data_IF_375028117940
#
_entry.id   IF_375028117940
#
_cell.length_a   1.000
_cell.length_b   1.000
_cell.length_c   1.000
_cell.angle_alpha   90.00
_cell.angle_beta   90.00
_cell.angle_gamma   90.00
#
_symmetry.space_group_name_H-M   'P 1'
#
loop_
_entity.id
_entity.type
_entity.pdbx_description
1 polymer ?
#
# COMPACT_ATOMS: atom_id res chain seq x y z
N UNK A 1 13.95 0.27 30.57
CA UNK A 1 13.43 1.21 29.85
C UNK A 1 11.92 0.27 28.92
N UNK A 2 10.78 0.30 29.31
CA UNK A 2 10.16 -0.20 28.36
C UNK A 2 10.39 0.31 26.97
N UNK A 3 9.91 -0.75 25.68
CA UNK A 3 10.32 0.37 24.43
C UNK A 3 8.81 0.67 24.23
N UNK A 4 8.90 1.96 23.76
CA UNK A 4 7.62 2.82 23.08
C UNK A 4 6.96 1.88 22.30
N UNK A 5 5.78 1.21 22.49
CA UNK A 5 4.81 0.47 21.68
C UNK A 5 4.30 1.07 20.21
N UNK A 6 4.46 2.49 19.93
CA UNK A 6 4.50 3.47 19.18
C UNK A 6 5.62 3.27 18.20
N UNK A 7 5.90 2.69 17.03
CA UNK A 7 6.66 2.74 16.29
C UNK A 7 6.43 3.61 14.55
N UNK A 8 7.62 4.27 14.74
CA UNK A 8 8.07 5.27 14.23
C UNK A 8 9.44 5.38 12.64
N UNK A 9 9.36 3.89 13.23
CA UNK A 9 10.71 3.39 12.02
C UNK A 9 10.35 2.92 10.95
N UNK A 10 11.18 3.44 9.91
CA UNK A 10 11.23 2.89 8.59
C UNK A 10 10.64 1.43 8.46
N UNK A 11 10.45 0.57 7.75
CA UNK A 11 10.71 -0.74 7.05
C UNK A 11 10.14 -1.64 8.35
N UNK A 12 9.78 -1.63 9.68
CA UNK A 12 8.81 -2.45 10.36
C UNK A 12 7.09 -2.20 10.64
N UNK A 13 6.77 -3.12 10.22
CA UNK A 13 5.55 -3.20 10.89
C UNK A 13 5.50 -2.73 12.38
N UNK A 14 4.21 -1.39 13.10
CA UNK A 14 5.03 -1.23 14.73
C UNK A 14 3.73 -2.30 15.00
N UNK A 15 3.98 -2.93 16.40
CA UNK A 15 3.90 -3.96 17.11
C UNK A 15 2.32 -3.39 17.50
N UNK A 16 1.31 -2.27 17.69
CA UNK A 16 -0.10 -1.95 17.72
C UNK A 16 -0.32 -1.49 16.10
N UNK A 17 -0.68 -2.09 15.80
CA UNK A 17 -1.59 -1.93 14.28
C UNK A 17 -3.02 -1.71 14.50
N UNK A 18 -3.82 -0.99 13.63
CA UNK A 18 -5.24 -0.71 14.04
C UNK A 18 -5.72 -1.47 12.52
N UNK A 19 -6.19 -2.62 12.89
CA UNK A 19 -6.64 -3.60 11.91
C UNK A 19 -7.32 -2.47 10.43
N UNK A 20 -7.92 -3.16 9.55
CA UNK A 20 -9.00 -2.64 8.46
C UNK A 20 -9.40 -4.15 8.38
N UNK A 21 -10.47 -4.50 9.04
CA UNK A 21 -10.97 -6.31 8.56
C UNK A 21 -11.74 -6.07 7.80
N UNK A 22 -12.61 -5.29 7.49
CA UNK A 22 -13.31 -5.19 5.69
C UNK A 22 -12.54 -5.47 4.96
N UNK A 23 -11.50 -4.61 4.99
CA UNK A 23 -10.30 -4.48 3.31
C UNK A 23 -9.91 -5.99 3.32
N UNK A 24 -9.27 -6.66 4.39
CA UNK A 24 -8.76 -7.69 4.86
C UNK A 24 -9.59 -9.02 4.25
N UNK A 25 -10.79 -9.18 4.47
CA UNK A 25 -11.46 -9.98 4.22
C UNK A 25 -11.76 -10.14 3.05
N UNK A 26 -12.25 -8.51 2.68
CA UNK A 26 -12.69 -8.54 1.40
C UNK A 26 -11.68 -9.33 0.29
N UNK A 27 -10.92 -9.13 0.64
CA UNK A 27 -9.70 -9.27 -0.49
C UNK A 27 -9.31 -11.34 0.25
N UNK A 28 -9.22 -11.47 0.97
CA UNK A 28 -9.11 -12.88 1.66
C UNK A 28 -10.21 -13.85 0.87
N UNK A 29 -11.53 -13.51 0.94
CA UNK A 29 -12.91 -13.94 0.75
C UNK A 29 -12.69 -14.10 -0.48
N UNK A 30 -12.09 -12.69 -1.79
CA UNK A 30 -11.99 -13.02 -2.88
C UNK A 30 -11.17 -14.03 -3.61
N UNK A 31 -9.83 -14.08 -3.14
CA UNK A 31 -9.21 -14.84 -3.55
C UNK A 31 -9.47 -16.64 -2.92
N UNK A 32 -9.80 -16.65 -1.79
CA UNK A 32 -10.06 -18.22 -1.22
C UNK A 32 -11.78 -18.65 -2.37
N UNK A 33 -12.28 -18.14 -2.32
CA UNK A 33 -13.76 -18.65 -3.11
C UNK A 33 -13.31 -18.86 -4.53
N UNK A 34 -14.05 -19.88 -5.11
CA UNK A 34 -14.18 -20.95 -6.24
C UNK A 34 -14.90 -19.45 -7.11
N UNK A 35 -14.94 -19.00 -7.19
CA UNK A 35 -16.05 -17.81 -8.04
C UNK A 35 -15.53 -16.71 -7.73
N UNK A 36 -13.97 -16.44 -8.06
CA UNK A 36 -13.00 -15.46 -7.46
C UNK A 36 -13.46 -14.18 -8.36
N UNK A 37 -13.98 -13.33 -7.94
CA UNK A 37 -14.24 -11.70 -8.90
C UNK A 37 -12.81 -11.13 -9.41
N UNK A 38 -11.65 -11.41 -8.90
CA UNK A 38 -10.53 -10.77 -9.20
C UNK A 38 -9.34 -11.83 -8.66
N UNK A 39 -8.39 -12.03 -9.53
CA UNK A 39 -7.21 -12.42 -9.12
C UNK A 39 -6.15 -11.56 -8.60
N UNK A 40 -6.44 -10.34 -8.74
CA UNK A 40 -5.50 -9.16 -8.99
C UNK A 40 -6.41 -7.88 -8.08
N UNK A 41 -5.38 -7.33 -6.60
CA UNK A 41 -6.05 -6.31 -5.96
C UNK A 41 -5.01 -5.19 -5.82
N UNK A 42 -5.36 -3.93 -6.01
CA UNK A 42 -4.15 -2.85 -5.75
C UNK A 42 -4.51 -1.94 -5.03
N UNK A 43 -3.26 -1.94 -4.06
CA UNK A 43 -3.80 -1.43 -2.85
C UNK A 43 -3.17 0.47 -3.04
N UNK A 44 -3.96 1.45 -2.95
CA UNK A 44 -3.37 2.88 -2.77
C UNK A 44 -4.03 4.11 -1.89
N UNK A 45 -3.35 4.80 -1.71
CA UNK A 45 -3.36 5.97 -0.60
C UNK A 45 -2.57 6.56 -0.75
N UNK A 46 -2.15 7.90 0.34
CA UNK A 46 -1.46 8.43 0.32
C UNK A 46 -0.01 7.68 1.41
N UNK A 47 1.43 8.53 1.21
CA UNK A 47 2.59 8.27 2.32
C UNK A 47 1.91 8.08 3.04
N UNK A 48 2.39 6.95 4.24
CA UNK A 48 2.00 6.65 5.69
C UNK A 48 0.62 6.58 6.00
N UNK A 49 -0.50 5.82 5.07
CA UNK A 49 -1.48 5.80 5.18
C UNK A 49 -1.71 4.17 5.50
N UNK A 50 -0.39 3.63 5.64
CA UNK A 50 -0.48 2.42 5.94
C UNK A 50 -0.77 0.93 4.76
N UNK A 51 -0.03 1.28 3.75
CA UNK A 51 -0.32 0.03 2.50
C UNK A 51 0.09 -1.29 2.89
N UNK A 52 1.84 -1.13 3.55
CA UNK A 52 2.57 -2.32 3.77
C UNK A 52 2.56 -2.66 4.84
N UNK A 53 1.60 -2.18 5.64
CA UNK A 53 1.11 -2.81 7.17
C UNK A 53 -0.44 -3.69 6.66
N UNK A 54 -0.92 -3.12 5.66
CA UNK A 54 -2.17 -3.75 5.25
C UNK A 54 -1.89 -4.81 4.10
N UNK A 55 -0.71 -4.67 3.64
CA UNK A 55 0.12 -5.57 2.66
C UNK A 55 0.46 -6.77 3.55
N UNK A 56 1.30 -6.83 4.52
CA UNK A 56 1.45 -8.15 5.39
C UNK A 56 0.42 -8.52 6.09
N UNK A 57 -0.41 -7.64 6.71
CA UNK A 57 -1.11 -8.15 7.49
C UNK A 57 -2.11 -9.28 6.93
N UNK A 58 -2.24 -8.89 5.33
CA UNK A 58 -3.47 -9.67 4.44
C UNK A 58 -1.76 -11.44 4.02
N UNK A 59 -1.01 -10.76 3.69
CA UNK A 59 -0.13 -11.85 3.71
C UNK A 59 0.15 -12.94 4.79
N UNK A 60 0.11 -12.62 5.59
CA UNK A 60 0.09 -13.20 7.08
C UNK A 60 -1.30 -13.79 7.35
N UNK A 61 -2.40 -13.90 7.30
CA UNK A 61 -3.60 -14.44 7.08
C UNK A 61 -3.22 -15.58 6.24
N UNK A 62 -2.77 -15.37 4.55
CA UNK A 62 -2.66 -16.38 3.83
C UNK A 62 -1.50 -17.43 4.09
N UNK A 63 -0.25 -17.46 4.59
CA UNK A 63 0.85 -17.63 5.16
C UNK A 63 0.50 -18.98 6.33
N UNK A 64 -0.76 -18.43 6.90
CA UNK A 64 -1.61 -19.62 8.10
C UNK A 64 -2.38 -20.31 7.02
N UNK A 65 -3.19 -20.63 6.23
CA UNK A 65 -3.83 -20.92 5.32
C UNK A 65 -3.06 -22.22 4.27
N UNK A 66 -3.53 -23.51 4.85
CA UNK A 66 -3.05 -24.42 4.18
C UNK A 66 -3.21 -23.98 2.51
N UNK A 67 -2.34 -24.46 1.96
CA UNK A 67 -2.40 -24.96 0.44
C UNK A 67 -2.05 -23.16 -0.17
N UNK A 68 -1.64 -22.38 0.85
CA UNK A 68 -0.99 -21.19 0.03
C UNK A 68 0.42 -21.18 0.17
N UNK A 69 1.02 -20.48 -1.04
CA UNK A 69 2.54 -20.26 -0.93
C UNK A 69 2.72 -18.61 -1.22
N UNK A 70 2.91 -18.05 -0.30
CA UNK A 70 3.28 -16.41 -0.02
C UNK A 70 4.55 -15.61 -0.47
N UNK A 71 4.52 -14.97 -1.86
CA UNK A 71 6.08 -14.65 -2.04
C UNK A 71 6.08 -13.37 -2.64
N UNK A 72 6.88 -12.52 -2.10
CA UNK A 72 6.92 -11.38 -1.65
C UNK A 72 8.31 -10.56 -2.38
N UNK A 73 7.91 -9.99 -3.43
CA UNK A 73 8.32 -9.92 -4.73
C UNK A 73 9.08 -8.17 -4.88
N UNK A 74 10.45 -8.17 -4.68
CA UNK A 74 10.74 -6.24 -4.97
C UNK A 74 11.00 -6.12 -6.08
N UNK A 75 9.98 -4.55 -6.28
CA UNK A 75 9.99 -4.14 -7.83
C UNK A 75 11.05 -3.31 -8.57
N UNK A 76 11.82 -3.44 -7.66
CA UNK A 76 13.59 -2.97 -7.89
C UNK A 76 14.21 -4.10 -8.67
N UNK A 77 13.97 -4.91 -8.57
CA UNK A 77 14.92 -5.79 -9.26
C UNK A 77 14.19 -6.87 -9.93
N UNK A 78 14.64 -7.80 -10.78
CA UNK A 78 13.89 -8.72 -11.60
C UNK A 78 13.04 -9.86 -10.89
N UNK A 79 11.68 -9.45 -11.13
CA UNK A 79 10.39 -9.99 -10.65
C UNK A 79 10.46 -11.47 -10.94
N UNK A 80 10.50 -11.67 -12.26
CA UNK A 80 10.75 -13.34 -12.96
C UNK A 80 11.98 -14.08 -12.08
N UNK A 81 12.88 -13.47 -12.09
CA UNK A 81 14.01 -14.45 -11.42
C UNK A 81 13.28 -14.57 -10.24
N UNK A 82 12.94 -13.33 -9.00
CA UNK A 82 12.70 -13.73 -8.04
C UNK A 82 11.71 -14.55 -7.32
N UNK A 83 10.76 -14.65 -8.41
CA UNK A 83 9.35 -15.60 -8.76
C UNK A 83 10.14 -16.89 -8.69
N UNK A 84 10.94 -16.95 -9.66
CA UNK A 84 11.79 -18.38 -9.78
C UNK A 84 12.36 -18.66 -8.66
N UNK A 85 13.16 -18.29 -8.44
CA UNK A 85 14.14 -18.44 -7.10
C UNK A 85 13.29 -18.90 -6.10
N UNK A 86 12.47 -18.01 -5.73
CA UNK A 86 11.51 -18.27 -4.47
C UNK A 86 10.38 -19.76 -4.40
N UNK A 87 10.19 -20.02 -5.44
CA UNK A 87 9.19 -21.34 -6.02
C UNK A 87 10.26 -21.81 -5.68
N UNK A 88 11.48 -22.46 -6.78
CA UNK A 88 12.52 -23.30 -5.92
C UNK A 88 12.76 -23.29 -4.48
N UNK A 89 13.15 -21.98 -3.69
CA UNK A 89 13.53 -22.67 -2.52
C UNK A 89 12.81 -22.87 -1.73
N UNK A 90 11.22 -23.05 -1.85
CA UNK A 90 10.11 -23.69 -0.86
C UNK A 90 10.49 -24.62 -0.38
N UNK A 91 10.40 -25.77 0.39
CA UNK A 91 10.76 -27.18 0.49
C UNK A 91 9.98 -27.87 0.29
N UNK A 92 8.52 -27.78 0.23
CA UNK A 92 8.04 -28.49 -0.15
C UNK A 92 8.44 -29.09 -1.80
N UNK A 93 8.97 -27.72 -2.63
CA UNK A 93 9.56 -28.04 -4.04
C UNK A 93 10.76 -28.16 -3.99
N UNK A 94 11.26 -28.32 -3.43
CA UNK A 94 12.71 -28.11 -3.17
C UNK A 94 13.14 -30.29 -2.95
N UNK A 95 12.19 -30.98 -2.78
CA UNK A 95 12.24 -32.43 -2.65
C UNK A 95 11.97 -33.11 -3.57
N UNK A 96 11.01 -32.22 -4.72
CA UNK A 96 10.49 -32.89 -6.02
C UNK A 96 11.87 -32.39 -7.31
N UNK A 97 12.27 -31.56 -7.21
CA UNK A 97 13.74 -31.46 -8.30
C UNK A 97 14.83 -32.86 -7.11
N UNK A 98 14.84 -32.39 -6.31
CA UNK A 98 15.89 -33.89 -5.50
C UNK A 98 15.21 -35.19 -6.04
N UNK A 99 13.86 -35.79 -6.04
CA UNK A 99 13.21 -36.83 -6.22
C UNK A 99 13.01 -37.18 -7.41
N UNK A 100 13.53 -35.89 -9.07
CA UNK A 100 13.31 -36.32 -10.56
C UNK A 100 12.26 -36.27 -10.58
N UNK A 101 11.28 -35.62 -9.71
CA UNK A 101 9.30 -35.23 -10.41
C UNK A 101 9.69 -34.70 -11.59
N UNK A 102 10.63 -33.57 -11.83
CA UNK A 102 10.83 -33.01 -12.77
C UNK A 102 11.60 -33.08 -13.65
N UNK A 103 11.42 -33.19 -15.09
CA UNK A 103 11.77 -33.66 -16.19
C UNK A 103 12.90 -32.52 -16.65
N UNK A 104 13.34 -31.32 -15.87
CA UNK A 104 13.83 -30.56 -16.86
C UNK A 104 14.82 -29.66 -15.54
N UNK A 105 16.09 -28.79 -15.63
CA UNK A 105 16.74 -28.23 -14.99
C UNK A 105 16.74 -26.64 -15.32
N UNK A 106 17.05 -25.82 -14.92
CA UNK A 106 17.22 -24.64 -14.67
C UNK A 106 18.54 -23.90 -14.28
N UNK A 107 19.37 -22.97 -15.53
CA UNK A 107 20.35 -22.44 -15.34
C UNK A 107 20.09 -20.70 -15.22
N UNK A 108 20.14 -20.25 -14.24
CA UNK A 108 20.01 -19.06 -14.31
C UNK A 108 19.90 -18.01 -12.86
N UNK A 109 19.97 -18.82 -11.90
CA UNK A 109 19.89 -18.28 -10.24
C UNK A 109 21.63 -18.82 -9.79
N UNK A 110 22.41 -18.58 -10.63
CA UNK A 110 23.81 -19.07 -9.81
C UNK A 110 24.03 -20.76 -9.35
N UNK A 111 22.57 -21.30 -9.39
CA UNK A 111 23.14 -23.07 -9.30
C UNK A 111 22.74 -23.77 -10.65
N UNK A 112 23.44 -24.66 -10.99
CA UNK A 112 22.95 -25.60 -12.22
C UNK A 112 22.65 -26.99 -11.17
N UNK A 113 21.10 -27.43 -11.68
CA UNK A 113 20.43 -28.51 -11.35
C UNK A 113 21.43 -29.53 -12.22
N UNK A 114 22.13 -29.94 -12.01
CA UNK A 114 23.02 -30.60 -12.73
C UNK A 114 22.14 -31.93 -12.97
N UNK A 115 22.30 -32.58 -14.17
CA UNK A 115 21.53 -33.87 -15.03
C UNK A 115 21.38 -33.22 -16.21
N UNK A 116 21.47 -34.80 -16.88
CA UNK A 116 20.79 -34.64 -18.91
C UNK A 116 19.74 -34.10 -18.64
N UNK A 117 19.08 -33.32 -18.06
CA UNK A 117 17.82 -32.30 -18.62
C UNK A 117 18.00 -31.11 -19.13
N UNK A 118 16.93 -31.30 -19.79
CA UNK A 118 16.72 -29.79 -21.05
C UNK A 118 16.74 -28.55 -19.98
N UNK A 119 17.75 -27.70 -20.59
CA UNK A 119 17.58 -26.12 -20.02
C UNK A 119 16.15 -25.61 -20.71
N UNK A 120 15.54 -24.86 -19.60
CA UNK A 120 14.40 -23.98 -19.96
C UNK A 120 14.90 -22.54 -19.55
N UNK A 121 13.79 -22.13 -20.36
CA UNK A 121 13.94 -20.37 -19.65
C UNK A 121 13.11 -19.98 -18.48
N UNK A 122 13.52 -18.92 -17.67
CA UNK A 122 12.88 -18.74 -16.26
C UNK A 122 11.12 -18.87 -16.40
N UNK A 123 10.78 -18.18 -17.68
CA UNK A 123 9.05 -18.30 -17.62
C UNK A 123 8.66 -19.48 -17.62
N UNK A 124 9.06 -20.24 -18.65
CA UNK A 124 8.96 -21.76 -18.72
C UNK A 124 9.25 -22.56 -17.95
N UNK A 125 9.87 -22.29 -16.86
CA UNK A 125 10.19 -22.71 -15.24
C UNK A 125 9.42 -22.54 -14.34
N UNK A 126 8.80 -20.77 -14.44
CA UNK A 126 7.65 -20.86 -13.60
C UNK A 126 6.17 -21.05 -13.96
N UNK A 127 6.16 -21.09 -15.31
CA UNK A 127 5.14 -21.98 -16.18
C UNK A 127 5.00 -23.51 -15.56
N UNK A 128 6.13 -24.31 -15.62
CA UNK A 128 6.16 -26.02 -15.20
C UNK A 128 5.73 -25.72 -14.00
N UNK A 129 6.12 -25.04 -12.68
CA UNK A 129 6.09 -24.76 -11.32
C UNK A 129 4.67 -24.57 -11.13
N UNK A 130 4.19 -23.55 -11.58
CA UNK A 130 2.79 -23.15 -11.77
C UNK A 130 1.22 -24.15 -11.96
N UNK A 131 1.86 -25.37 -13.14
CA UNK A 131 1.09 -26.72 -13.77
C UNK A 131 1.45 -27.10 -12.39
N UNK A 132 2.75 -27.89 -11.81
CA UNK A 132 2.70 -28.67 -10.95
C UNK A 132 1.82 -28.05 -9.67
N UNK A 133 2.03 -27.05 -9.23
CA UNK A 133 0.94 -26.49 -7.87
C UNK A 133 -0.42 -26.86 -8.22
N UNK A 134 -0.83 -26.11 -9.40
CA UNK A 134 -2.33 -26.12 -9.77
C UNK A 134 -2.57 -27.69 -9.65
N UNK A 135 -2.25 -28.78 -9.84
CA UNK A 135 -2.50 -29.79 -9.96
C UNK A 135 -2.31 -31.01 -8.30
N UNK A 136 -1.62 -29.63 -7.65
CA UNK A 136 -1.82 -30.18 -6.29
C UNK A 136 -2.80 -29.58 -5.54
N UNK A 137 -3.56 -28.53 -6.02
CA UNK A 137 -4.63 -28.10 -5.51
C UNK A 137 -4.18 -26.80 -4.57
N UNK A 138 -2.06 -25.84 -4.97
CA UNK A 138 -1.62 -25.78 -4.69
C UNK A 138 -1.97 -23.85 -4.98
N UNK A 139 -2.28 -23.24 -4.38
CA UNK A 139 -2.23 -21.46 -4.62
C UNK A 139 -0.87 -21.03 -4.31
N UNK A 140 -0.68 -19.70 -5.10
CA UNK A 140 0.13 -18.85 -4.86
C UNK A 140 -0.44 -17.46 -4.80
N UNK A 141 -0.03 -17.14 -3.25
CA UNK A 141 -0.09 -15.36 -3.35
C UNK A 141 1.27 -14.84 -3.80
N UNK A 142 1.42 -14.15 -4.43
CA UNK A 142 2.31 -12.54 -4.78
C UNK A 142 1.92 -11.23 -4.23
N UNK A 143 2.71 -10.89 -3.54
CA UNK A 143 2.65 -9.38 -3.08
C UNK A 143 4.05 -8.74 -3.67
N UNK A 144 3.76 -7.54 -4.13
CA UNK A 144 4.36 -6.21 -4.75
C UNK A 144 4.03 -5.44 -3.86
N UNK A 145 5.06 -4.23 -2.90
CA UNK A 145 5.01 -3.36 -2.16
C UNK A 145 5.91 -1.97 -2.83
N UNK A 146 5.35 -0.63 -3.24
CA UNK A 146 5.83 -0.14 -3.86
C UNK A 146 6.02 0.16 -4.85
N UNK A 147 4.66 -0.32 -5.94
CA UNK A 147 5.20 -0.78 -7.46
C UNK A 147 5.08 0.73 -8.10
N UNK A 148 6.02 0.81 -9.13
CA UNK A 148 6.31 1.83 -10.04
C UNK A 148 6.70 1.40 -11.65
N UNK A 149 6.44 2.36 -12.38
CA UNK A 149 6.43 1.89 -14.13
C UNK A 149 8.32 1.71 -14.18
N UNK A 150 8.28 1.01 -13.87
CA UNK A 150 9.81 0.71 -14.19
C UNK A 150 9.94 -0.85 -15.41
N UNK A 151 10.81 -1.39 -16.09
CA UNK A 151 11.10 -2.30 -17.13
C UNK A 151 10.70 -3.59 -16.36
N UNK A 152 11.28 -4.17 -14.70
CA UNK A 152 11.05 -5.39 -14.21
C UNK A 152 9.33 -5.44 -14.17
N UNK A 153 8.40 -4.34 -13.86
CA UNK A 153 7.21 -4.65 -13.57
C UNK A 153 6.62 -4.43 -14.72
N UNK A 154 7.21 -3.94 -15.91
CA UNK A 154 6.70 -4.01 -17.08
C UNK A 154 6.46 -5.69 -17.86
N UNK A 155 7.78 -6.06 -17.34
CA UNK A 155 7.64 -7.40 -18.20
C UNK A 155 6.59 -8.67 -16.81
N UNK A 156 7.30 -8.41 -15.92
CA UNK A 156 6.28 -9.28 -14.79
C UNK A 156 4.81 -8.89 -15.22
N UNK A 157 4.26 -7.57 -15.59
CA UNK A 157 2.35 -7.79 -15.97
C UNK A 157 2.23 -8.65 -16.85
N UNK A 158 2.72 -8.51 -17.87
CA UNK A 158 2.97 -9.42 -19.42
C UNK A 158 2.97 -10.76 -19.08
N UNK A 159 4.09 -11.22 -18.13
CA UNK A 159 3.66 -12.47 -17.34
C UNK A 159 2.97 -13.38 -16.97
N UNK A 160 2.36 -12.31 -15.44
CA UNK A 160 0.87 -12.63 -15.19
C UNK A 160 -0.06 -12.56 -15.71
N UNK A 161 -0.25 -11.80 -16.93
CA UNK A 161 -1.46 -11.53 -17.53
C UNK A 161 -1.58 -13.09 -18.26
N UNK A 162 -0.21 -13.01 -19.21
CA UNK A 162 -0.19 -14.91 -19.19
C UNK A 162 -0.20 -15.83 -18.06
N UNK A 163 0.05 -16.16 -16.90
CA UNK A 163 -0.33 -16.86 -15.67
C UNK A 163 -2.02 -17.14 -16.03
N UNK A 164 -2.76 -16.23 -15.80
CA UNK A 164 -3.99 -15.65 -15.73
C UNK A 164 -4.70 -16.83 -16.62
N UNK A 165 -3.85 -16.28 -18.02
CA UNK A 165 -4.63 -16.91 -19.86
C UNK A 165 -4.56 -18.13 -19.25
N UNK A 166 -4.00 -18.86 -18.68
CA UNK A 166 -2.93 -20.53 -18.58
C UNK A 166 -3.87 -21.05 -17.41
N UNK A 167 -4.95 -19.95 -16.62
CA UNK A 167 -5.72 -20.64 -15.67
C UNK A 167 -4.75 -20.89 -14.25
N UNK A 168 -3.69 -20.66 -14.22
CA UNK A 168 -2.41 -20.84 -12.82
C UNK A 168 -3.69 -20.23 -11.80
N UNK A 169 -3.43 -21.23 -10.60
CA UNK A 169 -3.40 -20.40 -9.49
C UNK A 169 -2.62 -19.32 -8.95
N UNK A 170 -2.77 -18.74 -9.45
CA UNK A 170 -1.81 -16.82 -9.14
C UNK A 170 -2.90 -16.51 -8.79
N UNK A 171 -2.74 -15.60 -7.74
CA UNK A 171 -3.13 -14.14 -7.21
C UNK A 171 -2.02 -13.33 -6.59
N UNK A 172 -2.17 -11.77 -7.42
CA UNK A 172 -1.81 -10.54 -6.90
C UNK A 172 -1.99 -10.10 -5.76
N UNK A 173 -1.14 -8.92 -5.64
CA UNK A 173 -1.41 -7.89 -4.66
C UNK A 173 -0.75 -6.76 -4.82
N UNK A 174 -0.72 -5.92 -5.21
CA UNK A 174 0.40 -4.55 -5.35
C UNK A 174 -0.22 -3.13 -4.28
N UNK A 175 0.88 -2.51 -4.27
CA UNK A 175 0.89 -1.74 -3.16
C UNK A 175 1.48 -0.51 -4.34
N UNK A 176 0.79 0.88 -4.35
CA UNK A 176 1.39 2.11 -4.42
C UNK A 176 0.48 3.27 -4.38
N UNK A 177 1.52 4.43 -4.75
CA UNK A 177 0.67 5.78 -4.73
C UNK A 177 0.20 5.74 -6.21
N UNK A 178 -0.79 6.50 -6.11
CA UNK A 178 -1.77 6.67 -7.08
C UNK A 178 -1.27 6.84 -8.20
N UNK A 179 -0.22 8.02 -8.57
CA UNK A 179 0.76 8.41 -10.08
C UNK A 179 1.42 7.48 -10.37
N UNK A 180 2.23 6.31 -9.56
CA UNK A 180 3.00 5.18 -9.96
C UNK A 180 1.76 3.62 -10.76
N UNK A 181 0.91 3.88 -10.08
CA UNK A 181 -0.41 3.00 -10.74
C UNK A 181 -0.89 3.57 -12.13
N UNK A 182 -1.20 4.84 -11.66
CA UNK A 182 -1.94 5.37 -13.04
C UNK A 182 -0.49 5.32 -14.07
N UNK A 183 0.12 5.39 -13.65
CA UNK A 183 1.51 5.22 -14.87
C UNK A 183 1.55 3.87 -15.30
N UNK A 184 1.79 2.93 -15.14
CA UNK A 184 1.48 1.38 -14.67
C UNK A 184 0.56 0.76 -15.61
N UNK A 185 -0.68 1.52 -15.27
CA UNK A 185 -2.06 1.05 -16.37
C UNK A 185 -1.98 1.66 -17.20
N UNK A 186 -1.35 3.16 -17.53
CA UNK A 186 -1.09 3.59 -19.08
C UNK A 186 -0.31 3.09 -19.92
N UNK A 187 0.89 2.21 -19.37
CA UNK A 187 1.66 2.26 -20.53
C UNK A 187 0.93 0.85 -21.36
N UNK A 188 1.44 0.89 -23.09
CA UNK A 188 1.10 -0.18 -23.73
C UNK A 188 0.93 -1.20 -23.73
N UNK A 189 -0.42 -2.16 -23.59
CA UNK A 189 -0.45 -3.83 -23.03
C UNK A 189 -0.54 -3.72 -21.64
N UNK A 190 -0.71 -2.77 -20.54
CA UNK A 190 -0.91 -3.28 -19.51
C UNK A 190 -1.86 -2.66 -18.71
N UNK A 191 -3.24 -2.32 -19.70
CA UNK A 191 -4.40 -2.26 -19.74
C UNK A 191 -5.42 -2.36 -18.87
N UNK A 192 -5.15 -3.86 -18.61
CA UNK A 192 -6.00 -5.00 -18.08
C UNK A 192 -5.45 -4.47 -16.64
N UNK A 193 -4.37 -4.03 -15.81
CA UNK A 193 -4.16 -3.16 -14.81
C UNK A 193 -5.99 -2.37 -14.39
N UNK A 194 -6.53 -1.69 -15.25
CA UNK A 194 -7.04 -0.99 -15.69
C UNK A 194 -8.25 -1.19 -14.53
N UNK A 195 -8.55 -2.60 -15.33
CA UNK A 195 -9.60 -3.62 -15.13
C UNK A 195 -9.67 -3.78 -12.86
N UNK A 196 -8.78 -4.10 -12.50
CA UNK A 196 -8.21 -4.75 -11.60
C UNK A 196 -8.77 -3.64 -10.29
N UNK A 197 -9.34 -4.26 -9.40
CA UNK A 197 -9.90 -3.57 -8.13
C UNK A 197 -9.13 -2.82 -7.22
N UNK A 198 -9.27 -1.51 -7.15
CA UNK A 198 -8.62 -0.38 -6.87
C UNK A 198 -9.34 -0.45 -5.07
N UNK A 199 -8.53 -0.70 -4.01
CA UNK A 199 -8.74 0.27 -3.05
C UNK A 199 -7.97 1.06 -1.98
N UNK A 200 -8.78 2.26 -2.27
CA UNK A 200 -7.96 3.14 -1.67
C UNK A 200 -8.27 3.35 -0.25
N UNK A 201 -7.02 3.13 0.65
CA UNK A 201 -7.15 2.94 1.67
C UNK A 201 -7.90 3.96 2.46
N UNK A 202 -9.00 3.91 3.48
CA UNK A 202 -9.69 4.73 4.13
C UNK A 202 -9.29 5.11 5.21
N UNK A 203 -8.92 5.87 6.30
CA UNK A 203 -8.98 6.14 7.08
C UNK A 203 -8.92 5.19 8.41
N UNK A 204 -7.82 4.96 9.04
CA UNK A 204 -8.34 4.02 10.43
C UNK A 204 -9.22 4.39 11.02
N UNK A 205 -9.73 3.59 11.87
CA UNK A 205 -10.88 3.60 12.80
C UNK A 205 -10.97 4.59 13.88
N UNK A 206 -11.38 5.47 13.93
CA UNK A 206 -11.63 6.41 15.20
C UNK A 206 -11.48 6.19 16.95
N UNK A 207 -12.30 5.20 16.60
CA UNK A 207 -12.92 4.49 17.93
C UNK A 207 -11.85 3.32 18.58
N UNK A 208 -11.29 2.31 17.42
CA UNK A 208 -10.21 1.68 17.68
C UNK A 208 -9.34 2.15 18.02
N UNK A 209 -8.68 3.71 17.12
CA UNK A 209 -7.61 4.12 17.48
C UNK A 209 -7.90 4.99 19.04
N UNK A 210 -8.97 5.86 19.43
CA UNK A 210 -9.10 5.80 20.93
C UNK A 210 -8.98 4.96 22.05
N UNK A 211 -9.36 3.85 21.70
CA UNK A 211 -9.37 2.31 22.58
C UNK A 211 -7.79 1.85 22.55
N UNK A 212 -7.22 2.05 21.42
CA UNK A 212 -5.33 1.92 21.77
C UNK A 212 -4.54 3.11 22.23
N UNK A 213 -5.30 4.23 22.31
CA UNK A 213 -4.99 5.15 23.18
C UNK A 213 -5.17 5.12 25.13
N UNK A 214 -6.15 4.61 25.01
CA UNK A 214 -6.76 4.40 26.19
C UNK A 214 -5.79 3.53 27.13
N UNK A 215 -5.79 1.95 26.41
CA UNK A 215 -4.91 0.97 26.82
C UNK A 215 -3.94 1.02 26.86
N UNK A 216 -2.89 1.58 25.88
CA UNK A 216 -1.43 1.70 26.02
C UNK A 216 -1.04 3.15 26.81
N UNK A 217 -1.60 4.76 26.82
CA UNK A 217 -0.90 5.06 27.36
C UNK A 217 -1.76 5.80 28.80
N UNK A 218 -2.74 4.63 29.07
CA UNK A 218 -3.60 5.33 29.82
C UNK A 218 -4.73 6.17 30.28
N UNK A 219 -4.68 7.02 29.06
CA UNK A 219 -5.44 7.67 28.41
C UNK A 219 -6.98 7.81 28.84
N UNK A 220 -8.06 8.84 29.69
CA UNK A 220 -9.27 9.10 29.95
C UNK A 220 -9.89 9.32 28.50
N UNK A 221 -11.25 8.71 28.82
CA UNK A 221 -11.58 8.52 26.99
C UNK A 221 -11.99 9.85 26.33
N UNK A 222 -12.50 10.56 27.15
CA UNK A 222 -12.03 11.91 26.63
C UNK A 222 -11.08 12.45 25.94
N UNK A 223 -9.95 12.56 26.00
CA UNK A 223 -8.43 12.53 25.62
C UNK A 223 -8.28 11.50 24.96
N UNK A 224 -8.42 10.41 24.97
CA UNK A 224 -8.04 9.50 23.55
C UNK A 224 -9.02 9.94 22.61
N UNK A 225 -10.63 10.13 22.57
CA UNK A 225 -11.04 10.46 21.38
C UNK A 225 -10.87 11.82 20.87
N UNK A 226 -10.33 12.88 21.44
CA UNK A 226 -9.39 14.13 20.87
C UNK A 226 -8.24 14.04 20.57
N UNK A 227 -7.82 12.69 20.90
CA UNK A 227 -6.10 12.61 20.11
C UNK A 227 -6.38 11.41 18.72
N UNK A 228 -7.92 11.14 18.74
CA UNK A 228 -7.52 9.98 17.49
C UNK A 228 -8.64 10.98 16.59
N UNK A 229 -9.43 11.98 17.19
CA UNK A 229 -9.86 13.02 16.35
C UNK A 229 -8.59 14.53 15.65
N UNK A 230 -7.99 14.39 16.02
CA UNK A 230 -6.52 15.37 15.82
C UNK A 230 -5.80 14.35 14.63
N UNK A 231 -5.66 13.08 14.78
CA UNK A 231 -5.57 12.67 13.56
C UNK A 231 -5.69 12.18 12.35
N UNK A 232 -7.08 12.46 12.27
CA UNK A 232 -8.24 11.94 11.13
C UNK A 232 -8.08 10.60 10.86
N UNK A 233 -7.75 9.95 11.20
CA UNK A 233 -7.22 8.51 11.02
C UNK A 233 -6.28 8.23 9.98
N UNK A 234 -5.20 8.82 9.83
CA UNK A 234 -4.46 8.98 9.45
C UNK A 234 -3.22 7.75 9.73
N UNK A 235 -2.63 7.22 9.31
CA UNK A 235 -2.48 5.92 10.22
C UNK A 235 -0.67 6.31 10.72
N UNK A 236 -0.08 7.06 9.94
CA UNK A 236 1.24 7.55 10.10
C UNK A 236 0.89 8.93 11.36
N UNK A 237 0.12 9.89 11.60
CA UNK A 237 -0.10 10.88 12.55
C UNK A 237 -0.83 9.95 13.84
N UNK A 238 -1.48 8.76 13.48
CA UNK A 238 -1.41 7.84 14.66
C UNK A 238 -0.61 7.31 15.79
N UNK A 239 0.26 6.90 14.28
CA UNK A 239 1.62 6.65 15.13
C UNK A 239 2.52 7.65 15.91
N UNK A 240 2.93 8.84 15.16
CA UNK A 240 3.79 9.72 15.74
C UNK A 240 3.48 10.53 17.19
N UNK A 241 1.71 10.74 17.13
CA UNK A 241 0.56 11.45 18.31
C UNK A 241 0.69 10.17 19.52
N UNK A 242 0.72 9.05 18.69
CA UNK A 242 1.20 7.86 19.90
C UNK A 242 2.42 7.99 20.93
N UNK A 243 3.40 8.12 19.89
CA UNK A 243 5.04 8.00 20.39
C UNK A 243 5.13 9.46 21.06
N UNK A 244 4.65 10.48 20.50
CA UNK A 244 4.70 11.98 21.54
C UNK A 244 4.59 11.70 22.78
N UNK A 245 3.15 11.32 23.23
CA UNK A 245 2.64 11.05 24.17
C UNK A 245 3.36 10.07 24.98
N UNK A 246 3.54 8.94 24.62
CA UNK A 246 4.43 7.58 25.03
C UNK A 246 5.58 8.34 26.16
N UNK A 247 6.86 8.77 25.02
CA UNK A 247 7.86 9.91 25.22
C UNK A 247 7.51 10.38 26.59
N UNK A 248 7.12 11.41 26.34
CA UNK A 248 6.34 12.50 26.85
C UNK A 248 5.89 12.53 28.41
N UNK A 249 5.42 10.98 28.49
CA UNK A 249 4.83 10.42 29.50
C UNK A 249 3.16 11.29 29.44
N UNK A 250 2.71 11.63 28.47
CA UNK A 250 1.91 12.38 28.51
C UNK A 250 0.40 11.66 28.52
N UNK A 251 -0.89 12.28 29.11
CA UNK A 251 -2.36 11.52 29.02
C UNK A 251 -2.78 12.48 27.69
N UNK A 252 -2.63 13.81 27.82
CA UNK A 252 -3.76 14.51 27.17
C UNK A 252 -2.58 15.55 25.86
N UNK A 253 -3.18 15.80 25.07
CA UNK A 253 -2.82 16.41 23.84
C UNK A 253 -2.79 18.12 24.16
N UNK A 254 -1.36 18.68 24.17
CA UNK A 254 -1.21 20.18 24.76
C UNK A 254 -0.55 20.77 23.66
N UNK A 255 -0.64 22.17 23.77
CA UNK A 255 0.24 22.71 22.13
C UNK A 255 1.54 22.33 22.04
N UNK A 256 2.31 22.12 22.93
CA UNK A 256 3.50 21.92 23.02
C UNK A 256 3.69 20.26 22.27
N UNK A 257 2.52 19.47 22.37
CA UNK A 257 2.43 17.98 21.79
C UNK A 257 1.71 18.20 20.34
N UNK A 258 0.82 19.44 20.06
CA UNK A 258 0.81 19.09 18.73
C UNK A 258 1.98 20.07 18.03
N UNK A 259 2.62 20.97 18.05
CA UNK A 259 4.03 21.39 17.56
C UNK A 259 5.21 20.44 17.24
N UNK A 260 5.16 19.82 18.72
CA UNK A 260 5.91 18.17 17.75
C UNK A 260 5.69 17.57 16.82
N UNK A 261 3.99 17.04 16.91
CA UNK A 261 3.57 16.55 16.14
C UNK A 261 3.92 16.97 14.87
N UNK A 262 3.38 18.63 14.51
CA UNK A 262 3.35 19.29 12.68
C UNK A 262 5.03 19.20 12.40
N UNK A 263 6.36 19.45 13.17
CA UNK A 263 7.58 19.53 13.21
C UNK A 263 7.56 17.76 12.59
N UNK A 264 7.18 16.79 13.07
CA UNK A 264 7.41 15.36 12.62
C UNK A 264 6.79 15.31 11.52
N UNK A 265 5.76 15.53 11.18
CA UNK A 265 4.58 14.98 9.92
C UNK A 265 5.57 16.03 9.24
N UNK A 266 5.71 17.28 9.20
CA UNK A 266 6.54 17.77 7.84
C UNK A 266 7.96 16.75 7.43
N UNK A 267 9.21 16.83 8.73
CA UNK A 267 10.20 16.14 7.89
C UNK A 267 9.77 14.65 8.04
N UNK A 268 9.10 13.79 8.21
CA UNK A 268 8.70 12.48 8.27
C UNK A 268 8.39 12.06 6.46
N UNK A 269 7.08 13.02 6.30
CA UNK A 269 5.95 12.76 5.45
C UNK A 269 5.73 14.05 4.30
N UNK A 270 5.09 14.99 5.12
CA UNK A 270 4.40 16.47 4.30
C UNK A 270 5.07 17.17 3.15
N UNK A 271 6.59 17.34 3.56
CA UNK A 271 7.31 17.63 3.01
C UNK A 271 7.60 16.93 1.47
N UNK A 272 7.77 15.43 1.57
CA UNK A 272 7.75 14.60 0.48
C UNK A 272 6.25 14.77 -0.50
N UNK A 273 5.36 14.59 -0.11
CA UNK A 273 4.34 14.41 -0.33
C UNK A 273 4.05 15.73 -1.52
N UNK A 274 4.00 16.85 -0.65
CA UNK A 274 4.20 18.58 -1.27
C UNK A 274 4.97 18.44 -2.59
N UNK A 275 5.89 17.94 -1.83
CA UNK A 275 7.69 17.98 -3.52
C UNK A 275 6.57 17.25 -4.62
N UNK A 276 5.81 16.56 -4.80
CA UNK A 276 5.53 15.31 -5.68
C UNK A 276 4.38 15.85 -5.88
N UNK A 277 3.42 17.28 -5.61
CA UNK A 277 2.53 17.94 -6.48
C UNK A 277 3.21 18.94 -7.83
N UNK A 278 2.23 18.89 -8.79
CA UNK A 278 2.56 19.35 -9.82
C UNK A 278 2.49 21.24 -9.13
N UNK A 279 3.03 21.91 -9.77
CA UNK A 279 2.68 23.57 -9.62
C UNK A 279 1.09 24.24 -9.54
N UNK A 280 0.34 23.42 -10.57
CA UNK A 280 -0.91 23.45 -10.38
C UNK A 280 -1.89 23.14 -8.57
N UNK A 281 -1.21 21.75 -8.50
CA UNK A 281 -1.88 21.16 -7.26
C UNK A 281 -1.26 21.88 -5.94
N UNK A 282 0.05 22.37 -6.25
CA UNK A 282 0.53 23.15 -5.22
C UNK A 282 -0.59 24.33 -4.81
N UNK A 283 -0.81 25.40 -5.98
CA UNK A 283 -1.61 26.47 -6.00
C UNK A 283 -3.17 26.04 -5.08
N UNK A 284 -3.79 25.33 -5.53
CA UNK A 284 -4.86 24.36 -5.09
C UNK A 284 -4.50 24.30 -3.74
N UNK A 285 -3.82 23.79 -3.27
CA UNK A 285 -4.23 23.20 -2.20
C UNK A 285 -3.26 24.66 -1.07
N UNK A 286 -2.46 25.60 -1.65
CA UNK A 286 -2.59 26.72 -0.49
C UNK A 286 -3.35 27.46 -0.60
N UNK A 287 -4.56 27.58 -1.71
CA UNK A 287 -5.68 27.96 -1.55
C UNK A 287 -6.84 27.95 -0.14
N UNK A 288 -6.95 26.40 -0.50
CA UNK A 288 -7.33 25.35 0.53
C UNK A 288 -6.69 25.72 1.93
N UNK A 289 -5.39 25.99 2.38
CA UNK A 289 -4.97 26.30 3.31
C UNK A 289 -5.22 27.78 4.05
N UNK A 290 -5.54 28.79 2.87
CA UNK A 290 -6.16 29.70 3.16
C UNK A 290 -7.64 29.98 3.43
N UNK A 291 -8.08 28.99 3.74
CA UNK A 291 -9.85 28.52 4.09
C UNK A 291 -10.54 28.77 2.43
N UNK A 292 -10.03 29.36 1.62
CA UNK A 292 -10.57 29.22 0.68
C UNK A 292 -10.78 27.73 -0.20
N UNK A 293 -12.10 27.41 0.22
CA UNK A 293 -12.88 25.93 0.31
C UNK A 293 -13.74 25.55 -0.65
N UNK A 294 -14.16 26.67 -1.04
CA UNK A 294 -15.25 26.45 -1.88
C UNK A 294 -14.60 26.55 -3.71
N UNK A 295 -15.97 25.80 -4.60
CA UNK A 295 -15.09 25.50 -5.86
C UNK A 295 -15.49 26.90 -6.12
N UNK A 296 -16.02 27.91 -6.33
CA UNK A 296 -16.67 29.40 -6.30
C UNK A 296 -15.04 29.85 -6.17
N UNK A 297 -14.49 30.11 -5.27
CA UNK A 297 -13.37 30.78 -4.62
C UNK A 297 -12.30 29.98 -5.12
N UNK A 298 -11.70 29.21 -5.44
CA UNK A 298 -11.20 28.24 -5.53
C UNK A 298 -10.99 28.70 -7.42
N UNK A 299 -11.65 28.40 -8.40
CA UNK A 299 -12.21 29.27 -10.19
C UNK A 299 -11.50 30.56 -9.70
N UNK A 300 -11.99 31.19 -9.01
CA UNK A 300 -12.09 32.52 -9.19
C UNK A 300 -10.23 33.03 -8.72
N UNK A 301 -10.01 32.51 -8.02
CA UNK A 301 -8.76 32.93 -7.38
C UNK A 301 -7.74 32.43 -8.80
N UNK A 302 -7.61 31.37 -9.12
CA UNK A 302 -6.84 30.57 -10.08
C UNK A 302 -7.46 31.00 -11.66
N UNK A 303 -8.79 31.53 -11.89
CA UNK A 303 -9.12 31.83 -13.03
C UNK A 303 -9.06 30.25 -13.80
N UNK A 304 -10.07 29.40 -13.16
CA UNK A 304 -9.63 28.00 -13.77
C UNK A 304 -11.41 28.00 -14.56
N UNK A 305 -11.14 27.17 -15.45
CA UNK A 305 -12.48 26.70 -16.15
C UNK A 305 -13.02 25.60 -15.08
N UNK A 306 -14.70 24.94 -14.77
CA UNK A 306 -15.18 23.99 -14.03
C UNK A 306 -14.53 22.85 -14.60
N UNK A 307 -14.45 22.03 -15.55
CA UNK A 307 -13.83 20.75 -16.09
C UNK A 307 -12.83 20.53 -15.40
N UNK A 308 -11.26 21.78 -15.27
CA UNK A 308 -10.23 21.92 -15.25
C UNK A 308 -10.06 21.93 -13.69
N UNK A 309 -10.64 22.33 -12.78
CA UNK A 309 -10.63 22.37 -11.60
C UNK A 309 -10.72 20.83 -11.08
N UNK A 310 -12.12 20.45 -11.56
CA UNK A 310 -12.72 19.44 -11.09
C UNK A 310 -11.75 17.99 -11.54
N UNK A 311 -10.79 18.19 -12.72
CA UNK A 311 -9.92 17.03 -12.60
C UNK A 311 -8.69 16.93 -11.53
N UNK A 312 -8.48 18.28 -11.68
CA UNK A 312 -7.54 19.00 -10.25
C UNK A 312 -7.78 17.60 -8.97
N UNK A 313 -8.84 18.39 -8.70
CA UNK A 313 -9.66 17.79 -7.32
C UNK A 313 -9.50 16.30 -7.82
N UNK A 314 -10.18 15.70 -8.71
CA UNK A 314 -10.12 14.05 -9.00
C UNK A 314 -8.72 13.73 -8.29
N UNK A 315 -7.90 13.79 -9.18
CA UNK A 315 -6.15 13.74 -8.81
C UNK A 315 -6.09 13.68 -7.19
N UNK A 316 -5.75 15.27 -6.95
CA UNK A 316 -5.74 15.47 -5.49
C UNK A 316 -6.67 14.63 -4.28
N UNK A 317 -7.53 13.89 -4.69
CA UNK A 317 -8.16 13.16 -3.70
C UNK A 317 -7.96 11.71 -4.25
N UNK A 318 -7.69 11.70 -5.10
CA UNK A 318 -7.15 9.97 -5.32
C UNK A 318 -5.76 9.85 -4.50
N UNK A 319 -4.90 11.48 -4.77
CA UNK A 319 -3.98 11.10 -4.29
C UNK A 319 -3.64 10.93 -2.83
N UNK A 320 -5.12 10.89 -2.08
CA UNK A 320 -5.67 11.70 -0.29
C UNK A 320 -5.74 12.44 0.20
N UNK A 321 -5.07 13.08 -0.75
CA UNK A 321 -4.85 14.86 0.19
C UNK A 321 -5.83 15.49 0.61
N UNK A 322 -6.92 15.43 -0.16
CA UNK A 322 -8.21 15.85 0.03
C UNK A 322 -9.21 15.40 -0.38
N UNK A 323 -10.54 15.96 0.89
CA UNK A 323 -11.87 15.39 0.56
C UNK A 323 -13.11 16.07 -0.19
N UNK A 324 -13.68 15.50 -1.19
CA UNK A 324 -14.37 16.07 -2.10
C UNK A 324 -15.79 15.38 -1.88
N UNK A 325 -16.09 14.73 -0.58
CA UNK A 325 -17.42 13.78 -0.52
C UNK A 325 -18.57 14.89 -0.08
N UNK A 326 -18.08 16.13 0.02
CA UNK A 326 -19.06 17.18 0.96
C UNK A 326 -19.05 17.93 -0.96
N UNK A 327 -20.53 18.02 -1.12
CA UNK A 327 -20.98 18.97 -2.40
C UNK A 327 -20.40 20.12 -2.52
N UNK A 328 -19.31 20.78 -2.89
CA UNK A 328 -18.67 22.40 -3.65
C UNK A 328 -17.93 22.84 -2.34
N UNK A 329 -17.46 22.26 -1.18
CA UNK A 329 -16.75 22.20 -0.42
C UNK A 329 -15.47 21.18 -0.64
N UNK A 330 -13.96 21.94 -0.14
CA UNK A 330 -12.62 20.87 -0.21
C UNK A 330 -12.19 20.66 1.09
N UNK A 331 -11.52 19.64 1.62
CA UNK A 331 -10.86 19.47 3.08
C UNK A 331 -10.03 19.02 2.65
N UNK A 332 -8.90 19.08 3.46
CA UNK A 332 -7.69 18.19 3.66
C UNK A 332 -7.88 16.91 4.44
N UNK A 333 -7.79 15.89 3.94
CA UNK A 333 -7.94 14.04 4.85
C UNK A 333 -6.85 14.32 5.46
N UNK A 334 -5.81 14.92 5.30
CA UNK A 334 -3.91 14.35 5.84
C UNK A 334 -4.66 15.62 7.36
N UNK A 335 -4.12 14.85 8.33
CA UNK A 335 -4.48 16.05 9.72
C UNK A 335 -2.99 17.43 9.53
N UNK A 336 -3.51 18.20 10.08
CA UNK A 336 -2.33 19.43 10.46
C UNK A 336 -1.95 19.67 9.16
N UNK A 337 -2.49 19.75 8.01
CA UNK A 337 -1.57 19.57 6.57
C UNK A 337 -2.05 21.14 5.61
N UNK A 338 -2.78 21.71 6.27
CA UNK A 338 -2.76 23.09 6.21
C UNK A 338 -2.07 24.13 6.90
N UNK A 339 -1.78 23.24 8.03
CA UNK A 339 -0.89 24.70 8.99
C UNK A 339 0.42 24.19 8.32
N UNK A 340 0.88 22.89 8.24
CA UNK A 340 1.67 22.97 7.14
C UNK A 340 1.93 23.51 6.14
N UNK A 341 1.20 23.63 5.25
CA UNK A 341 1.36 24.45 3.72
C UNK A 341 1.24 26.19 3.96
N UNK A 342 0.90 26.52 5.21
CA UNK A 342 0.83 28.19 5.63
C UNK A 342 1.95 28.39 6.17
N UNK A 343 2.87 27.03 7.04
CA UNK A 343 4.20 27.35 7.78
C UNK A 343 5.66 27.42 6.06
N UNK A 344 4.88 26.74 5.48
CA UNK A 344 5.92 26.61 4.21
C UNK A 344 5.43 27.00 3.01
N UNK A 345 4.43 28.08 2.91
CA UNK A 345 4.31 28.78 1.71
C UNK A 345 4.69 29.73 1.63
N UNK A 346 6.10 30.20 2.44
CA UNK A 346 6.52 31.46 2.44
C UNK A 346 8.24 31.76 1.74
#
# INVERSE_FOLDING_TARGET
>A
MMLNPFDITFGKPPEKIIERPDIENEITDSFINDNRPSSLYILTGPRGCGKTVSLTSISNKFKAIDRWIVIDLNPEQDLEQQFATSLYQKGSLKHLFLKKEFNFSFKGLGFSISGDMPIVSVATFIERMLDYLKKKGINVLLTIDEVNNNQFMRVFAHSYQSYLRNGFNVSLIMTGLYENISNLENEDGLTFLYRAPKIYLPPLNLRAMSYSYMNILGMEERDAKEAAIITKGYAFSYQLLGYILYKENKKKVDKKVLEQLDVMLDERSYSKIYSELTKKEKEIVSLIASNKTTNSEIKEALQMKDGTLSSYKMTLSKKGIIDVSKRGVVEFKLPRFAEFIQFNAF
#
